data_IF_054174787113
#
_entry.id   IF_054174787113
#
_cell.length_a   1.000
_cell.length_b   1.000
_cell.length_c   1.000
_cell.angle_alpha   90.00
_cell.angle_beta   90.00
_cell.angle_gamma   90.00
#
_symmetry.space_group_name_H-M   'P 1'
#
loop_
_entity.id
_entity.type
_entity.pdbx_description
1 polymer ?
#
# COMPACT_ATOMS: atom_id res chain seq x y z
N UNK A 1 17.35 -13.92 10.33
CA UNK A 1 19.01 -13.25 10.26
C UNK A 1 18.28 -12.04 9.67
N UNK A 2 18.41 -12.10 8.31
CA UNK A 2 18.68 -10.95 7.48
C UNK A 2 17.47 -9.76 8.07
N UNK A 3 16.05 -9.82 8.36
CA UNK A 3 15.49 -8.70 8.99
C UNK A 3 16.10 -8.05 10.08
N UNK A 4 16.49 -9.51 10.87
CA UNK A 4 17.47 -9.04 12.46
C UNK A 4 18.71 -8.36 12.45
N UNK A 5 18.85 -8.12 11.29
CA UNK A 5 20.33 -7.27 11.07
C UNK A 5 21.77 -8.67 11.39
N UNK A 6 21.55 -9.74 11.70
CA UNK A 6 22.74 -10.40 12.55
C UNK A 6 21.69 -11.79 12.88
N UNK A 7 23.11 -12.81 13.56
CA UNK A 7 22.09 -14.12 13.90
C UNK A 7 21.82 -13.84 15.39
N UNK A 8 22.53 -13.20 16.39
CA UNK A 8 22.33 -13.21 17.99
C UNK A 8 21.02 -12.43 17.74
N UNK A 9 20.29 -11.76 17.01
CA UNK A 9 19.49 -10.60 16.95
C UNK A 9 18.11 -12.15 16.56
N UNK A 10 18.56 -12.43 16.06
CA UNK A 10 17.68 -13.35 15.09
C UNK A 10 17.40 -14.71 15.87
N UNK A 11 18.06 -15.04 16.62
CA UNK A 11 18.05 -15.93 17.65
C UNK A 11 17.56 -15.60 18.76
N UNK A 12 17.69 -14.09 19.76
CA UNK A 12 16.89 -13.79 20.63
C UNK A 12 15.38 -13.90 20.18
N UNK A 13 15.00 -13.33 19.04
CA UNK A 13 14.03 -13.13 18.21
C UNK A 13 12.98 -14.03 18.03
N UNK A 14 13.71 -15.20 17.59
CA UNK A 14 13.34 -17.00 17.43
C UNK A 14 13.01 -17.29 18.93
N UNK A 15 13.28 -17.10 20.21
CA UNK A 15 13.78 -18.14 21.71
C UNK A 15 14.48 -19.28 20.94
N UNK A 16 15.50 -19.16 20.31
CA UNK A 16 16.23 -20.31 19.74
C UNK A 16 17.87 -20.00 20.20
N UNK A 17 18.24 -21.04 20.43
CA UNK A 17 19.66 -20.59 20.73
C UNK A 17 20.70 -19.99 19.43
N UNK A 18 21.54 -19.47 19.61
CA UNK A 18 22.18 -19.11 18.72
C UNK A 18 23.12 -19.91 17.57
N UNK A 19 23.74 -21.15 18.21
CA UNK A 19 24.28 -22.46 17.36
C UNK A 19 23.17 -22.62 16.41
N UNK A 20 22.09 -22.82 16.71
CA UNK A 20 20.96 -23.42 16.06
C UNK A 20 20.40 -22.47 14.88
N UNK A 21 20.62 -21.14 15.45
CA UNK A 21 20.52 -20.46 14.03
C UNK A 21 21.20 -20.96 12.71
N UNK A 22 22.49 -20.64 13.67
CA UNK A 22 23.84 -20.37 12.56
C UNK A 22 23.90 -21.98 11.44
N UNK A 23 23.73 -23.39 12.56
CA UNK A 23 23.63 -24.00 12.16
C UNK A 23 22.47 -24.68 10.57
N UNK A 24 21.06 -24.16 10.91
CA UNK A 24 20.17 -24.42 10.04
C UNK A 24 20.49 -23.38 8.83
N UNK A 25 21.14 -22.37 8.84
CA UNK A 25 21.75 -21.23 7.72
C UNK A 25 22.75 -22.30 6.68
N UNK A 26 23.92 -22.79 7.74
CA UNK A 26 24.86 -23.50 7.16
C UNK A 26 24.64 -24.64 6.15
N UNK A 27 23.27 -25.48 6.86
CA UNK A 27 22.87 -26.50 6.26
C UNK A 27 22.16 -26.32 5.05
N UNK A 28 21.35 -25.30 4.83
CA UNK A 28 20.61 -24.22 3.99
C UNK A 28 21.44 -24.03 2.82
N UNK A 29 22.97 -23.45 3.08
CA UNK A 29 23.26 -22.94 2.58
C UNK A 29 24.38 -23.96 1.73
N UNK A 30 24.48 -25.07 2.22
CA UNK A 30 25.26 -26.98 2.01
C UNK A 30 24.31 -26.70 0.87
N UNK A 31 22.76 -27.30 1.58
CA UNK A 31 21.92 -27.79 0.49
C UNK A 31 21.91 -27.38 -0.99
N UNK A 32 21.96 -26.05 -0.84
CA UNK A 32 21.74 -25.13 -2.14
C UNK A 32 23.15 -24.59 -2.81
N UNK A 33 23.81 -25.38 -2.54
CA UNK A 33 25.84 -24.90 -2.86
C UNK A 33 25.91 -23.91 -3.12
N UNK A 34 25.40 -22.37 -2.41
CA UNK A 34 25.43 -21.47 -2.57
C UNK A 34 25.57 -20.83 -1.37
N UNK A 35 26.36 -19.50 -1.15
CA UNK A 35 26.31 -18.77 0.63
C UNK A 35 24.89 -17.27 0.13
N UNK A 36 24.30 -17.59 1.26
CA UNK A 36 23.81 -16.57 1.39
C UNK A 36 23.09 -15.32 2.10
N UNK A 37 24.98 -15.64 2.69
CA UNK A 37 25.39 -14.20 3.82
C UNK A 37 26.50 -13.63 3.49
N UNK A 38 26.85 -12.58 3.24
CA UNK A 38 28.69 -11.86 3.67
C UNK A 38 28.53 -11.93 5.23
N UNK A 39 29.44 -12.69 5.72
CA UNK A 39 30.16 -12.57 7.18
C UNK A 39 30.74 -12.48 7.33
N UNK A 40 31.17 -11.13 7.69
CA UNK A 40 32.11 -10.64 8.63
C UNK A 40 31.90 -10.07 9.93
N UNK A 41 33.36 -9.99 10.77
CA UNK A 41 33.01 -9.64 12.06
C UNK A 41 32.39 -8.47 13.01
N UNK A 42 31.74 -7.87 11.90
CA UNK A 42 30.98 -6.33 11.94
C UNK A 42 29.75 -6.54 11.53
N UNK A 43 29.35 -7.62 10.52
CA UNK A 43 28.43 -7.24 9.27
C UNK A 43 27.97 -8.42 8.97
N UNK A 44 26.33 -8.59 8.92
CA UNK A 44 25.91 -9.82 8.09
C UNK A 44 24.85 -8.67 7.34
N UNK A 45 25.26 -9.36 5.93
CA UNK A 45 24.31 -9.17 4.96
C UNK A 45 23.90 -10.07 3.97
N UNK A 46 22.99 -10.06 2.65
CA UNK A 46 22.59 -10.80 2.14
C UNK A 46 23.47 -10.78 0.72
N UNK A 47 23.72 -11.91 0.53
CA UNK A 47 24.60 -12.29 -1.09
C UNK A 47 23.09 -11.92 -1.81
N UNK A 48 23.46 -11.66 -3.26
CA UNK A 48 22.66 -11.65 -4.53
C UNK A 48 21.82 -12.77 -4.57
N UNK A 49 22.07 -14.12 -4.40
CA UNK A 49 21.34 -15.42 -4.41
C UNK A 49 20.89 -15.17 -2.70
N UNK A 50 21.28 -14.60 -1.61
CA UNK A 50 20.49 -14.74 -0.52
C UNK A 50 19.08 -13.58 -0.91
N UNK A 51 19.60 -12.50 -1.04
CA UNK A 51 18.08 -11.55 -1.79
C UNK A 51 17.42 -12.83 -1.98
N UNK A 52 17.60 -12.83 -3.37
CA UNK A 52 16.61 -13.83 -4.62
C UNK A 52 16.04 -15.08 -3.59
N UNK A 53 16.71 -15.63 -2.82
CA UNK A 53 16.20 -16.73 -1.50
C UNK A 53 15.13 -16.07 -0.94
N UNK A 54 15.49 -15.07 -0.38
CA UNK A 54 14.48 -14.54 0.63
C UNK A 54 13.37 -14.07 0.54
N UNK A 55 12.64 -13.34 -0.81
CA UNK A 55 11.49 -13.00 -1.44
C UNK A 55 11.09 -14.47 -1.30
N UNK A 56 11.59 -15.43 -2.21
CA UNK A 56 10.69 -17.04 -2.15
C UNK A 56 10.11 -17.47 -0.68
N UNK A 57 11.15 -17.44 0.18
CA UNK A 57 11.02 -17.98 1.34
C UNK A 57 9.76 -17.55 2.16
N UNK A 58 10.03 -16.47 1.89
CA UNK A 58 9.21 -15.03 2.46
C UNK A 58 7.58 -15.92 2.26
N UNK A 59 7.36 -15.96 0.98
CA UNK A 59 6.26 -16.55 0.32
C UNK A 59 5.78 -17.94 0.84
N UNK A 60 7.00 -18.60 0.91
CA UNK A 60 6.72 -20.32 1.16
C UNK A 60 6.26 -20.12 2.91
N UNK A 61 6.86 -19.58 3.64
CA UNK A 61 6.77 -19.47 4.85
C UNK A 61 4.94 -19.43 5.44
N UNK A 62 4.82 -18.16 4.16
CA UNK A 62 3.38 -17.85 4.30
C UNK A 62 2.62 -18.59 4.08
N UNK A 63 2.74 -18.88 2.68
CA UNK A 63 1.83 -20.45 2.76
C UNK A 63 1.85 -21.80 3.61
N UNK A 64 2.85 -22.01 4.32
CA UNK A 64 2.50 -23.18 4.95
C UNK A 64 2.08 -22.67 6.73
N UNK A 65 2.21 -20.91 6.79
CA UNK A 65 1.71 -20.60 7.70
C UNK A 65 0.05 -20.96 7.49
N UNK A 66 -0.49 -20.28 6.18
CA UNK A 66 -1.99 -20.24 5.68
C UNK A 66 -2.35 -21.70 5.72
N UNK A 67 -1.78 -22.72 4.83
CA UNK A 67 -2.37 -24.26 5.32
C UNK A 67 -2.66 -24.85 7.01
N UNK A 68 -1.57 -24.34 7.63
CA UNK A 68 -1.38 -24.81 8.95
C UNK A 68 -2.80 -23.70 9.93
N UNK A 69 -3.18 -22.68 9.27
CA UNK A 69 -4.33 -22.11 9.76
C UNK A 69 -5.91 -22.81 9.34
N UNK A 70 -5.53 -23.18 8.06
CA UNK A 70 -7.10 -23.62 7.22
C UNK A 70 -7.40 -25.08 8.48
N UNK A 71 -6.55 -25.59 8.75
CA UNK A 71 -6.69 -26.60 9.39
C UNK A 71 -7.30 -26.35 11.04
N UNK A 72 -6.45 -25.83 11.63
CA UNK A 72 -6.87 -24.63 12.77
C UNK A 72 -7.99 -23.75 12.79
N UNK A 73 -8.51 -23.16 11.71
CA UNK A 73 -9.98 -22.94 11.71
C UNK A 73 -10.57 -24.03 11.66
N UNK A 74 -10.79 -25.27 11.43
CA UNK A 74 -11.96 -25.96 11.35
C UNK A 74 -11.99 -26.58 12.76
N UNK A 75 -11.15 -26.59 13.89
CA UNK A 75 -11.66 -26.76 15.60
C UNK A 75 -11.67 -25.19 16.66
N UNK A 76 -11.41 -23.81 16.14
CA UNK A 76 -11.36 -23.03 16.86
C UNK A 76 -12.08 -22.02 15.94
N UNK A 77 -12.65 -20.86 16.53
CA UNK A 77 -13.20 -19.97 15.43
C UNK A 77 -12.25 -19.10 15.40
N UNK A 78 -12.40 -18.17 13.90
CA UNK A 78 -11.46 -17.02 13.54
C UNK A 78 -10.79 -16.33 14.50
N UNK A 79 -9.59 -15.99 15.13
CA UNK A 79 -8.94 -15.70 16.14
C UNK A 79 -8.12 -14.88 15.33
N UNK A 80 -7.31 -13.71 15.69
CA UNK A 80 -6.02 -13.72 15.54
C UNK A 80 -6.06 -11.57 15.25
N UNK A 81 -4.80 -11.05 14.65
CA UNK A 81 -4.47 -9.73 14.48
C UNK A 81 -4.66 -9.92 12.95
N UNK A 82 -5.12 -8.69 12.32
CA UNK A 82 -4.75 -8.62 10.74
C UNK A 82 -4.60 -6.83 10.71
N UNK A 83 -3.15 -6.52 10.46
CA UNK A 83 -2.97 -5.59 9.80
C UNK A 83 -3.37 -5.11 8.40
N UNK A 84 -3.98 -3.68 8.28
CA UNK A 84 -4.97 -3.40 7.13
C UNK A 84 -4.98 -1.73 6.44
N UNK A 85 -4.50 -1.79 5.30
CA UNK A 85 -3.60 -0.65 5.21
C UNK A 85 -4.79 -0.40 3.90
N UNK A 86 -5.56 0.91 3.67
CA UNK A 86 -6.66 1.59 2.89
C UNK A 86 -7.31 2.78 2.72
N UNK A 87 -6.75 3.30 1.68
CA UNK A 87 -7.28 4.90 1.11
C UNK A 87 -8.01 5.77 2.22
N UNK A 88 -7.78 6.39 2.66
CA UNK A 88 -8.38 7.17 3.71
C UNK A 88 -9.98 7.23 3.78
N UNK A 89 -9.96 7.73 2.38
CA UNK A 89 -11.47 7.78 2.23
C UNK A 89 -12.46 6.55 2.37
N UNK A 90 -11.79 5.71 1.66
CA UNK A 90 -12.34 4.07 2.03
C UNK A 90 -12.60 3.29 3.21
N UNK A 91 -11.30 3.68 4.05
CA UNK A 91 -11.69 2.82 5.12
C UNK A 91 -12.63 3.91 6.01
N UNK A 92 -12.93 5.13 5.62
CA UNK A 92 -13.59 6.16 6.90
C UNK A 92 -14.80 6.16 6.38
N UNK A 93 -15.55 6.24 5.20
CA UNK A 93 -16.38 6.32 4.57
C UNK A 93 -17.40 4.26 4.38
N UNK A 94 -16.26 3.48 4.38
CA UNK A 94 -17.03 2.10 4.16
C UNK A 94 -16.38 1.08 4.75
N UNK A 95 -15.15 1.00 4.89
CA UNK A 95 -14.85 0.23 6.15
C UNK A 95 -15.34 0.65 7.35
N UNK A 96 -14.81 1.36 8.08
CA UNK A 96 -14.72 1.84 9.51
C UNK A 96 -16.74 1.48 9.80
N UNK A 97 -17.64 2.43 9.23
CA UNK A 97 -18.99 1.74 9.47
C UNK A 97 -19.10 0.10 9.37
N UNK A 98 -18.40 -0.16 8.77
CA UNK A 98 -18.88 -2.01 8.32
C UNK A 98 -18.55 -2.90 9.85
N UNK A 99 -17.08 -2.72 10.18
CA UNK A 99 -16.59 -3.08 11.40
C UNK A 99 -17.58 -3.13 12.26
N UNK A 100 -18.50 -3.31 13.21
CA UNK A 100 -19.05 -3.73 14.21
C UNK A 100 -19.91 -4.73 13.81
N UNK A 101 -20.16 -4.61 12.63
CA UNK A 101 -21.14 -5.94 11.90
C UNK A 101 -19.92 -6.82 11.77
N UNK A 102 -18.81 -7.02 11.01
CA UNK A 102 -17.57 -7.27 11.12
C UNK A 102 -17.22 -8.01 12.16
N UNK A 103 -17.19 -7.43 13.73
CA UNK A 103 -16.73 -7.78 14.77
C UNK A 103 -17.97 -8.96 16.05
N UNK A 104 -19.49 -8.62 15.37
CA UNK A 104 -20.31 -9.68 15.94
C UNK A 104 -20.27 -10.97 15.14
N UNK A 105 -19.51 -11.06 13.78
CA UNK A 105 -19.36 -12.66 12.96
C UNK A 105 -18.07 -13.13 13.31
N UNK A 106 -16.98 -12.59 13.90
CA UNK A 106 -15.52 -12.53 14.25
C UNK A 106 -15.13 -11.83 15.38
N UNK A 107 -15.61 -11.92 16.55
CA UNK A 107 -15.48 -11.22 17.74
C UNK A 107 -14.06 -11.39 18.16
N UNK A 108 -13.01 -12.55 18.28
CA UNK A 108 -11.96 -12.62 18.25
C UNK A 108 -11.00 -12.60 17.30
N UNK A 109 -11.41 -11.71 16.41
CA UNK A 109 -10.12 -10.99 15.21
C UNK A 109 -10.15 -9.71 15.85
N UNK A 110 -8.61 -9.05 15.68
CA UNK A 110 -8.04 -8.03 16.34
C UNK A 110 -7.58 -7.38 14.83
N UNK A 111 -8.11 -5.77 14.43
CA UNK A 111 -8.13 -5.38 13.00
C UNK A 111 -7.46 -3.60 13.29
N UNK A 112 -5.87 -3.90 12.89
CA UNK A 112 -5.05 -2.90 12.80
C UNK A 112 -5.08 -2.03 11.63
N UNK A 113 -6.15 -0.90 11.57
CA UNK A 113 -6.48 -0.45 10.06
C UNK A 113 -5.36 1.03 10.21
N UNK A 114 -4.64 0.42 9.56
CA UNK A 114 -4.05 1.77 8.31
C UNK A 114 -4.98 2.73 7.42
N UNK A 115 -4.49 4.09 7.12
CA UNK A 115 -5.06 4.59 6.31
C UNK A 115 -3.83 5.79 5.29
N UNK A 116 -3.23 5.21 4.67
CA UNK A 116 -2.61 5.63 3.62
C UNK A 116 -3.15 6.04 2.25
N UNK A 117 -3.36 7.06 1.73
CA UNK A 117 -3.09 7.44 0.30
C UNK A 117 -2.07 7.05 -0.12
N UNK A 118 -0.68 7.21 -0.12
CA UNK A 118 0.09 7.36 -0.82
C UNK A 118 1.03 5.89 -0.60
N UNK A 119 1.76 5.31 -1.98
CA UNK A 119 2.28 3.79 -1.90
C UNK A 119 3.16 3.45 -0.78
N UNK A 120 2.79 2.60 0.27
CA UNK A 120 3.79 1.98 1.31
C UNK A 120 4.40 0.62 0.46
N UNK A 121 5.41 0.53 1.55
CA UNK A 121 6.07 -0.78 1.43
C UNK A 121 5.36 -2.03 2.10
N UNK A 122 4.46 -2.25 1.62
CA UNK A 122 3.33 -3.45 2.36
C UNK A 122 4.33 -4.46 3.12
N UNK A 123 5.45 -5.26 2.62
CA UNK A 123 6.42 -6.40 3.25
C UNK A 123 7.05 -5.57 4.29
N UNK A 124 7.98 -4.52 4.03
CA UNK A 124 8.92 -3.97 5.36
C UNK A 124 6.86 -3.57 6.44
N UNK A 125 6.57 -2.78 5.97
CA UNK A 125 5.43 -2.44 7.23
C UNK A 125 4.75 -3.78 7.54
N UNK A 126 4.82 -4.78 7.18
CA UNK A 126 4.11 -6.05 7.58
C UNK A 126 2.47 -6.04 7.79
N UNK A 127 2.23 -5.81 6.35
CA UNK A 127 0.78 -5.31 6.16
C UNK A 127 0.15 -6.76 5.20
N UNK A 128 -0.85 -7.00 6.05
CA UNK A 128 -1.63 -9.03 5.61
C UNK A 128 -2.20 -8.81 4.70
N UNK A 129 -2.96 -7.19 4.39
CA UNK A 129 -3.94 -6.75 3.72
C UNK A 129 -3.91 -5.47 3.03
N UNK A 130 -4.19 -5.02 2.08
CA UNK A 130 -4.03 -3.18 1.53
C UNK A 130 -5.15 -3.54 0.21
N UNK A 131 -5.27 -2.26 0.46
CA UNK A 131 -6.78 -1.81 -0.65
C UNK A 131 -5.64 -0.98 -1.59
N UNK A 132 -5.93 -0.88 -2.79
CA UNK A 132 -4.55 0.49 -3.58
C UNK A 132 -5.68 0.65 -4.96
N UNK A 133 -5.84 1.93 -4.88
CA UNK A 133 -6.50 2.45 -6.28
C UNK A 133 -5.04 2.63 -7.33
N UNK A 134 -5.42 2.17 -8.59
CA UNK A 134 -4.50 2.24 -9.93
C UNK A 134 -4.02 1.12 -9.97
N UNK A 135 -2.73 1.03 -10.62
CA UNK A 135 -2.56 -0.17 -11.23
C UNK A 135 -1.28 -0.61 -10.69
N UNK A 136 -1.24 -1.81 -10.18
CA UNK A 136 -0.46 -2.48 -9.13
C UNK A 136 1.11 -2.86 -9.83
N UNK A 137 2.56 -2.42 -9.52
CA UNK A 137 3.50 -2.81 -10.53
C UNK A 137 4.28 -3.66 -9.35
N UNK A 138 4.25 -4.61 -8.44
CA UNK A 138 4.81 -5.68 -8.06
C UNK A 138 4.48 -7.05 -8.71
N UNK A 139 5.31 -8.01 -8.91
CA UNK A 139 5.43 -9.28 -8.83
C UNK A 139 5.59 -10.25 -7.80
N UNK A 140 5.62 -9.72 -6.62
CA UNK A 140 5.54 -10.10 -5.36
C UNK A 140 4.37 -10.30 -4.76
N UNK A 141 3.35 -9.67 -5.29
CA UNK A 141 1.37 -8.95 -3.99
C UNK A 141 1.17 -10.54 -5.33
N UNK A 142 0.40 -10.62 -4.59
CA UNK A 142 -1.22 -11.42 -4.99
C UNK A 142 -2.67 -10.37 -4.70
N UNK A 143 -2.55 -9.70 -6.39
CA UNK A 143 -3.36 -8.66 -6.22
C UNK A 143 -5.05 -9.40 -6.75
N UNK A 144 -5.86 -9.10 -6.16
CA UNK A 144 -7.86 -9.46 -6.49
C UNK A 144 -8.32 -7.85 -7.25
N UNK A 145 -8.62 -8.02 -8.20
CA UNK A 145 -9.49 -6.40 -8.89
C UNK A 145 -10.77 -6.74 -7.91
N UNK A 146 -11.30 -5.38 -7.43
CA UNK A 146 -12.31 -5.63 -6.86
C UNK A 146 -13.42 -4.82 -7.48
N UNK A 147 -13.08 -3.66 -8.24
CA UNK A 147 -14.00 -2.87 -9.27
C UNK A 147 -12.86 -1.64 -9.93
N UNK A 148 -13.92 -0.52 -10.58
CA UNK A 148 -12.93 0.29 -11.57
C UNK A 148 -13.76 1.36 -10.62
N UNK A 149 -13.31 2.47 -10.99
CA UNK A 149 -13.93 4.08 -10.25
C UNK A 149 -14.00 4.93 -11.76
N UNK A 150 -14.84 5.41 -11.64
CA UNK A 150 -14.93 6.34 -13.03
C UNK A 150 -14.93 7.43 -12.46
N UNK A 151 -13.54 8.55 -12.50
CA UNK A 151 -13.02 9.74 -12.30
C UNK A 151 -14.03 10.33 -12.79
N UNK A 152 -14.77 11.73 -12.26
CA UNK A 152 -15.03 12.58 -12.76
C UNK A 152 -14.49 14.10 -12.38
N UNK A 153 -14.88 15.07 -13.08
CA UNK A 153 -14.53 16.76 -12.79
C UNK A 153 -15.58 17.27 -11.85
N UNK A 154 -14.76 17.39 -11.13
CA UNK A 154 -15.91 18.20 -9.58
C UNK A 154 -15.01 19.77 -9.62
N UNK A 155 -16.46 19.83 -9.21
CA UNK A 155 -15.86 21.93 -8.44
C UNK A 155 -17.11 22.18 -7.34
N UNK A 156 -17.11 22.92 -6.34
CA UNK A 156 -17.95 24.10 -5.79
C UNK A 156 -18.54 24.84 -6.29
N UNK A 157 -19.90 24.77 -5.97
CA UNK A 157 -21.05 25.78 -5.96
C UNK A 157 -20.43 26.97 -5.93
N UNK A 158 -19.45 27.46 -5.00
CA UNK A 158 -18.89 28.58 -4.73
C UNK A 158 -17.83 29.16 -5.66
N UNK A 159 -16.84 28.41 -6.10
CA UNK A 159 -15.89 28.65 -7.60
C UNK A 159 -16.72 28.28 -8.68
N UNK A 160 -17.22 27.90 -8.80
CA UNK A 160 -18.43 28.01 -10.55
C UNK A 160 -18.69 29.12 -10.50
N UNK A 161 -19.56 30.13 -9.08
CA UNK A 161 -20.20 31.25 -9.09
C UNK A 161 -19.22 32.36 -9.36
N UNK A 162 -17.95 31.99 -8.77
CA UNK A 162 -16.77 32.94 -8.75
C UNK A 162 -15.96 32.97 -10.29
N UNK A 163 -15.54 31.71 -11.14
CA UNK A 163 -15.13 31.76 -12.21
C UNK A 163 -15.47 31.14 -12.95
N UNK A 164 -16.78 31.28 -13.12
CA UNK A 164 -17.58 30.36 -14.66
C UNK A 164 -17.22 29.06 -14.30
N UNK A 165 -18.06 28.00 -15.12
CA UNK A 165 -18.11 26.97 -15.36
C UNK A 165 -17.33 26.62 -16.61
N UNK A 166 -15.97 25.62 -16.82
CA UNK A 166 -15.41 25.88 -18.01
C UNK A 166 -16.29 24.55 -19.27
N UNK A 167 -16.35 25.02 -20.28
CA UNK A 167 -17.39 24.55 -21.37
C UNK A 167 -16.45 23.75 -22.18
N UNK A 168 -14.81 23.87 -22.29
CA UNK A 168 -14.02 22.92 -23.27
C UNK A 168 -12.88 22.70 -22.29
N UNK A 169 -12.15 21.90 -23.17
CA UNK A 169 -10.80 21.70 -21.91
C UNK A 169 -9.71 22.93 -22.76
N UNK A 170 -9.98 23.87 -23.51
CA UNK A 170 -9.18 25.20 -23.83
C UNK A 170 -9.86 26.28 -22.69
N UNK A 171 -10.59 26.11 -21.75
CA UNK A 171 -11.14 27.23 -21.12
C UNK A 171 -10.31 26.90 -19.23
N UNK A 172 -9.49 25.60 -19.54
CA UNK A 172 -9.12 24.98 -18.24
C UNK A 172 -7.76 26.06 -17.66
N UNK A 173 -7.33 26.28 -18.37
CA UNK A 173 -5.67 27.37 -18.02
C UNK A 173 -6.00 28.41 -17.23
N UNK A 174 -7.75 28.90 -17.56
CA UNK A 174 -7.55 30.28 -16.95
C UNK A 174 -8.31 29.87 -15.76
N UNK A 175 -8.38 28.82 -15.32
CA UNK A 175 -8.83 27.93 -14.34
C UNK A 175 -8.11 27.59 -13.13
N UNK A 176 -8.03 27.80 -11.56
CA UNK A 176 -7.07 27.31 -10.80
C UNK A 176 -8.16 25.47 -10.56
N UNK A 177 -6.67 24.38 -10.43
CA UNK A 177 -7.23 23.44 -9.57
C UNK A 177 -6.75 23.30 -8.54
N UNK A 178 -7.39 21.80 -7.65
CA UNK A 178 -6.16 21.68 -6.58
C UNK A 178 -5.61 20.42 -7.15
N UNK A 179 -4.03 20.39 -7.02
CA UNK A 179 -3.23 18.98 -7.20
C UNK A 179 -3.35 18.34 -5.63
N UNK A 180 -3.37 17.09 -6.20
CA UNK A 180 -2.74 15.91 -5.60
C UNK A 180 -1.60 15.49 -5.76
N UNK A 181 -0.94 15.58 -4.71
CA UNK A 181 0.25 15.42 -4.55
C UNK A 181 0.82 13.99 -4.67
N UNK A 182 1.97 13.84 -5.89
CA UNK A 182 2.61 12.35 -5.99
C UNK A 182 3.82 12.02 -4.86
N UNK A 183 3.83 10.94 -4.53
CA UNK A 183 4.87 10.59 -3.20
C UNK A 183 6.05 11.08 -3.57
N UNK A 184 6.94 11.38 -4.56
CA UNK A 184 8.04 11.85 -4.75
C UNK A 184 8.38 13.43 -4.65
N UNK A 185 7.27 14.16 -4.49
CA UNK A 185 7.41 15.53 -4.67
C UNK A 185 6.86 16.14 -6.40
N UNK A 186 6.70 14.75 -7.44
CA UNK A 186 6.51 14.87 -8.91
C UNK A 186 5.95 16.10 -9.03
N UNK A 187 5.67 16.63 -10.11
CA UNK A 187 5.08 17.63 -10.86
C UNK A 187 3.75 17.34 -10.50
N UNK A 188 2.76 18.21 -10.44
CA UNK A 188 1.42 18.17 -9.85
C UNK A 188 1.00 17.25 -11.12
N UNK A 189 0.10 16.65 -11.20
CA UNK A 189 -0.77 16.01 -12.77
C UNK A 189 -1.26 17.19 -13.25
N UNK A 190 -0.96 16.67 -14.53
CA UNK A 190 -1.48 17.29 -15.74
C UNK A 190 -2.88 17.06 -15.46
N UNK A 191 -3.96 17.92 -16.11
CA UNK A 191 -5.48 17.43 -16.30
C UNK A 191 -5.48 16.90 -17.16
N UNK A 192 -5.90 15.63 -17.65
CA UNK A 192 -6.09 14.85 -18.85
C UNK A 192 -7.38 14.32 -19.28
N UNK A 193 -7.60 14.27 -20.44
CA UNK A 193 -8.76 13.55 -21.37
C UNK A 193 -8.39 12.70 -22.18
N UNK A 194 -9.76 12.06 -22.37
CA UNK A 194 -9.38 11.21 -23.74
C UNK A 194 -10.30 11.74 -25.13
N UNK A 195 -9.62 12.04 -26.48
CA UNK A 195 -10.19 12.96 -26.93
C UNK A 195 -9.89 12.23 -28.37
N UNK A 196 -10.59 11.47 -29.51
CA UNK A 196 -10.65 10.76 -30.24
C UNK A 196 -9.47 9.24 -30.42
N UNK A 197 -9.54 8.82 -29.02
CA UNK A 197 -9.00 7.75 -28.39
C UNK A 197 -7.49 8.13 -28.62
N UNK A 198 -6.94 9.50 -28.33
CA UNK A 198 -5.66 10.09 -27.67
C UNK A 198 -5.51 10.45 -26.48
N UNK A 199 -4.54 10.43 -25.58
CA UNK A 199 -4.82 11.15 -24.37
C UNK A 199 -4.39 12.24 -24.53
N UNK A 200 -4.80 13.53 -24.16
CA UNK A 200 -4.72 15.14 -23.95
C UNK A 200 -4.22 15.40 -22.98
N UNK A 201 -3.37 16.52 -22.30
CA UNK A 201 -2.83 16.84 -21.05
C UNK A 201 -2.85 18.38 -21.17
N UNK A 202 -3.31 18.97 -19.70
CA UNK A 202 -3.12 20.84 -19.88
C UNK A 202 -2.62 20.43 -18.60
N UNK A 203 -1.62 21.55 -18.60
CA UNK A 203 -0.68 22.29 -17.83
C UNK A 203 -2.26 23.11 -16.06
N UNK A 204 -2.43 23.55 -15.76
CA UNK A 204 -3.71 23.82 -14.34
C UNK A 204 -2.47 24.47 -13.51
N UNK A 205 -2.74 25.84 -13.05
CA UNK A 205 -2.39 26.52 -12.15
C UNK A 205 -3.21 26.31 -10.79
N UNK A 206 -2.32 25.65 -9.61
CA UNK A 206 -2.87 25.23 -8.25
C UNK A 206 -2.23 26.28 -7.37
N UNK A 207 -3.03 26.50 -6.36
CA UNK A 207 -2.46 27.46 -5.01
C UNK A 207 -2.10 26.29 -3.89
N UNK A 208 -2.53 25.69 -4.00
CA UNK A 208 -2.68 24.20 -3.04
C UNK A 208 -2.79 22.59 -3.90
N UNK A 209 -2.13 21.83 -2.62
CA UNK A 209 -1.53 20.42 -3.17
C UNK A 209 -2.02 19.73 -1.86
N UNK A 210 -2.84 18.68 -1.79
CA UNK A 210 -3.17 17.69 -1.29
C UNK A 210 -2.34 16.52 -1.21
N UNK A 211 -1.91 15.38 -0.44
CA UNK A 211 -2.03 14.30 -0.33
C UNK A 211 -2.61 13.36 -0.04
N UNK A 212 -3.41 13.65 0.31
CA UNK A 212 -4.38 12.63 0.93
C UNK A 212 -5.79 12.99 0.10
N UNK A 213 -7.02 12.17 0.05
CA UNK A 213 -8.33 11.98 -1.01
C UNK A 213 -9.37 13.13 0.28
N UNK A 214 -9.47 12.58 1.70
CA UNK A 214 -9.86 13.75 2.24
C UNK A 214 -9.50 15.01 2.26
N UNK A 215 -8.33 15.27 1.96
CA UNK A 215 -8.07 16.63 2.04
C UNK A 215 -8.13 17.56 1.06
N UNK A 216 -7.55 16.78 -0.39
CA UNK A 216 -8.24 17.01 -1.63
C UNK A 216 -9.65 17.29 -1.58
N UNK A 217 -11.05 16.69 -1.53
CA UNK A 217 -11.85 16.81 -1.46
C UNK A 217 -12.42 18.23 -0.75
N UNK A 218 -11.84 18.59 0.30
CA UNK A 218 -11.93 19.25 1.67
C UNK A 218 -11.75 20.76 0.70
N UNK A 219 -10.54 20.89 -0.27
CA UNK A 219 -10.00 22.13 -0.64
C UNK A 219 -11.27 22.31 -2.23
N UNK A 220 -11.58 21.44 -2.60
CA UNK A 220 -12.59 21.64 -3.59
C UNK A 220 -14.04 22.11 -3.45
N UNK A 221 -14.15 21.53 -2.25
CA UNK A 221 -15.54 22.12 -1.50
C UNK A 221 -15.19 23.75 -0.91
N UNK A 222 -14.10 23.38 -0.47
CA UNK A 222 -14.12 24.87 0.28
C UNK A 222 -13.95 26.10 -1.53
N UNK A 223 -13.91 26.04 -2.58
CA UNK A 223 -13.59 26.53 -3.48
C UNK A 223 -12.28 26.95 -4.18
N UNK A 224 -11.08 26.00 -3.69
CA UNK A 224 -10.01 26.33 -4.09
C UNK A 224 -9.66 26.11 -5.78
N UNK A 225 -10.47 24.89 -6.31
CA UNK A 225 -10.26 25.11 -7.48
C UNK A 225 -11.03 23.84 -8.23
N UNK A 226 -10.87 23.39 -9.22
CA UNK A 226 -11.12 22.30 -10.14
C UNK A 226 -10.51 20.86 -9.53
N UNK A 227 -11.40 19.67 -9.22
CA UNK A 227 -10.73 18.45 -8.80
C UNK A 227 -11.18 17.13 -9.71
N UNK A 228 -10.51 16.36 -10.31
CA UNK A 228 -10.54 15.05 -10.41
C UNK A 228 -10.70 14.42 -9.42
N UNK A 229 -12.12 13.46 -8.96
CA UNK A 229 -12.42 13.04 -7.82
C UNK A 229 -13.28 11.61 -8.56
#
# INVERSE_FOLDING_TARGET
VAHSGGFTAAADQLGLPRPTVSLAIQQLESRLDTRLFHRTTRRVSLTREGEMLLERAINLVADSETLEQQFKLRTRGMEGRLKVDLPSRIARRYVAPALPRFFDRFPDIEIDLGSSDLPIDLVHEGIDLALRVGQIVSDSLVARPLGNFQMINCASPAYLRRYGTPQSPADLPQHQTVHYALPNGGRAVQWEWEEDGQLQAVAMNAQVSANTAETYIACCLAGLGLSLI
#
